data_IF_949459304672
#
_entry.id   IF_949459304672
#
_cell.length_a   1.000
_cell.length_b   1.000
_cell.length_c   1.000
_cell.angle_alpha   90.00
_cell.angle_beta   90.00
_cell.angle_gamma   90.00
#
_symmetry.space_group_name_H-M   'P 1'
#
loop_
_entity.id
_entity.type
_entity.pdbx_description
1 polymer ?
#
# COMPACT_ATOMS: atom_id res chain seq x y z
N UNK A 1 17.06 -15.71 18.97
CA UNK A 1 16.80 -15.06 17.60
C UNK A 1 15.17 -15.07 17.51
N UNK A 2 14.27 -14.31 17.47
CA UNK A 2 12.82 -13.95 16.90
C UNK A 2 12.93 -14.00 15.64
N UNK A 3 12.61 -15.02 14.72
CA UNK A 3 12.15 -15.23 13.36
C UNK A 3 11.03 -13.63 13.10
N UNK A 4 11.85 -13.06 12.41
CA UNK A 4 10.60 -11.90 12.15
C UNK A 4 9.65 -12.62 11.28
N UNK A 5 8.11 -12.59 11.46
CA UNK A 5 7.28 -13.53 10.41
C UNK A 5 6.85 -12.64 10.09
N UNK A 6 6.64 -12.78 8.35
CA UNK A 6 5.99 -11.80 7.62
C UNK A 6 4.58 -12.40 6.94
N UNK A 7 3.37 -11.41 7.32
CA UNK A 7 2.65 -11.54 7.00
C UNK A 7 2.16 -10.92 5.74
N UNK A 8 1.11 -11.73 5.16
CA UNK A 8 0.86 -11.50 3.74
C UNK A 8 -0.74 -10.35 3.52
N UNK A 9 -1.01 -9.55 3.11
CA UNK A 9 -2.10 -8.40 3.39
C UNK A 9 -2.37 -8.24 1.47
N UNK A 10 -4.26 -8.79 1.20
CA UNK A 10 -4.38 -8.12 -0.63
C UNK A 10 -5.31 -7.13 -0.19
N UNK A 11 -4.66 -6.18 -0.85
CA UNK A 11 -5.76 -5.15 -1.33
C UNK A 11 -6.21 -4.86 -2.42
N UNK A 12 -7.55 -4.41 -2.36
CA UNK A 12 -7.98 -3.86 -4.16
C UNK A 12 -8.15 -1.98 -4.27
N UNK A 13 -7.02 -1.62 -5.01
CA UNK A 13 -6.89 -0.56 -4.72
C UNK A 13 -7.24 0.37 -6.30
N UNK A 14 -7.45 0.86 -6.88
CA UNK A 14 -7.30 1.59 -8.10
C UNK A 14 -6.25 1.14 -9.35
N UNK A 15 -6.20 0.77 -10.70
CA UNK A 15 -5.06 0.48 -10.84
C UNK A 15 -4.22 1.38 -11.57
N UNK A 16 -4.43 3.03 -11.72
CA UNK A 16 -3.60 3.80 -11.50
C UNK A 16 -2.98 4.19 -10.33
N UNK A 17 -3.67 3.82 -9.20
CA UNK A 17 -2.94 4.26 -8.21
C UNK A 17 -2.26 2.90 -7.61
N UNK A 18 -1.59 1.86 -8.38
CA UNK A 18 -0.41 0.90 -7.73
C UNK A 18 0.62 2.04 -8.31
N UNK A 19 1.01 2.19 -8.97
CA UNK A 19 2.14 2.84 -9.25
C UNK A 19 2.55 4.23 -7.79
N UNK A 20 1.55 5.01 -7.56
CA UNK A 20 1.99 5.96 -6.71
C UNK A 20 1.98 4.80 -5.12
N UNK A 21 0.92 3.82 -5.06
CA UNK A 21 1.24 3.04 -3.79
C UNK A 21 2.49 2.32 -3.66
N UNK A 22 2.73 2.10 -4.67
CA UNK A 22 4.14 1.43 -4.84
C UNK A 22 5.38 2.06 -4.46
N UNK A 23 5.84 3.01 -5.14
CA UNK A 23 6.15 4.41 -4.90
C UNK A 23 6.48 5.02 -3.12
N UNK A 24 5.32 4.97 -2.60
CA UNK A 24 5.40 5.43 -1.84
C UNK A 24 5.81 4.71 -0.57
N UNK A 25 5.51 2.87 -0.53
CA UNK A 25 6.04 1.82 -0.01
C UNK A 25 7.13 1.82 0.24
N UNK A 26 7.68 1.86 -0.89
CA UNK A 26 9.49 2.00 -1.27
C UNK A 26 10.13 2.94 -0.51
N UNK A 27 9.45 4.32 -0.08
CA UNK A 27 9.79 5.36 0.50
C UNK A 27 10.02 5.43 2.04
N UNK A 28 9.32 4.00 2.87
CA UNK A 28 9.38 3.80 4.28
C UNK A 28 10.27 2.93 4.67
N UNK A 29 11.43 2.48 3.83
CA UNK A 29 12.03 1.77 3.76
C UNK A 29 12.00 0.56 4.85
N UNK A 30 11.71 -0.77 3.97
CA UNK A 30 11.20 -1.79 5.26
C UNK A 30 9.90 -1.91 5.30
N UNK A 31 8.88 -1.12 5.38
CA UNK A 31 7.39 -0.87 6.11
C UNK A 31 6.66 -2.52 5.13
N UNK A 32 6.64 -2.43 4.00
CA UNK A 32 6.39 -3.21 3.14
C UNK A 32 6.66 -3.20 1.38
N UNK A 33 6.46 -4.93 1.66
CA UNK A 33 6.97 -5.20 -0.24
C UNK A 33 5.30 -5.53 -1.03
N UNK A 34 5.12 -4.60 -1.97
CA UNK A 34 4.10 -4.84 -2.54
C UNK A 34 4.60 -5.44 -3.92
N UNK A 35 3.42 -6.59 -4.31
CA UNK A 35 3.63 -6.85 -5.83
C UNK A 35 2.38 -6.72 -6.16
N UNK A 36 1.89 -6.69 -7.69
CA UNK A 36 0.39 -6.57 -8.14
C UNK A 36 0.66 -8.28 -8.85
N UNK A 37 -1.13 -7.92 -8.28
CA UNK A 37 -1.12 -9.42 -8.94
C UNK A 37 -2.30 -9.40 -10.28
N UNK A 38 -3.02 -8.81 -10.01
CA UNK A 38 -3.81 -7.89 -11.47
C UNK A 38 -4.06 -6.64 -11.42
N UNK A 39 -3.49 -6.28 -12.64
CA UNK A 39 -3.45 -4.41 -12.62
C UNK A 39 -4.25 -4.33 -13.39
N UNK A 40 -5.38 -4.74 -13.95
CA UNK A 40 -6.56 -4.48 -13.85
C UNK A 40 -7.82 -4.29 -13.14
N UNK A 41 -7.67 -4.86 -12.32
CA UNK A 41 -8.45 -5.17 -11.39
C UNK A 41 -7.83 -4.39 -9.90
N UNK A 42 -6.86 -4.03 -10.39
CA UNK A 42 -5.94 -3.15 -8.80
C UNK A 42 -5.81 -3.96 -7.93
N UNK A 43 -5.78 -5.17 -8.18
CA UNK A 43 -5.37 -6.07 -7.14
C UNK A 43 -3.94 -6.46 -6.70
N UNK A 44 -3.53 -5.96 -5.47
CA UNK A 44 -1.89 -6.04 -5.40
C UNK A 44 -1.90 -6.80 -3.16
N UNK A 45 -0.91 -7.78 -3.74
CA UNK A 45 -0.36 -8.09 -2.12
C UNK A 45 0.73 -7.29 -2.00
N UNK A 46 0.71 -7.22 -0.54
CA UNK A 46 1.76 -6.76 0.63
C UNK A 46 2.39 -7.84 1.30
N UNK A 47 3.53 -8.47 1.43
CA UNK A 47 4.44 -8.71 2.42
C UNK A 47 4.72 -8.27 3.73
N UNK A 48 4.70 -8.14 4.99
CA UNK A 48 4.85 -7.26 5.66
C UNK A 48 5.27 -7.80 7.10
N UNK A 49 6.27 -7.36 7.38
CA UNK A 49 7.02 -7.72 8.63
C UNK A 49 5.70 -7.34 9.55
N UNK A 50 5.68 -8.26 10.52
CA UNK A 50 5.03 -8.59 11.74
C UNK A 50 5.12 -7.36 12.57
N UNK A 51 6.40 -6.75 13.03
CA UNK A 51 6.77 -5.77 14.10
C UNK A 51 6.32 -4.32 13.24
N UNK A 52 6.00 -4.24 11.73
CA UNK A 52 5.95 -3.46 10.92
C UNK A 52 3.80 -2.96 10.94
N UNK A 53 3.14 -4.13 11.21
CA UNK A 53 2.09 -4.71 10.43
C UNK A 53 0.80 -3.05 10.60
N UNK A 54 1.03 -3.12 11.98
CA UNK A 54 0.51 -1.61 12.91
C UNK A 54 0.42 0.08 11.78
N UNK A 55 2.35 0.11 11.77
CA UNK A 55 2.21 1.07 11.33
C UNK A 55 1.97 1.25 9.45
N UNK A 56 1.88 0.06 8.72
CA UNK A 56 1.46 -0.25 7.65
C UNK A 56 -0.11 0.03 7.80
N UNK A 57 -0.94 -0.33 8.82
CA UNK A 57 -2.51 0.10 8.83
C UNK A 57 -2.81 1.22 8.73
N UNK A 58 -1.70 1.64 9.69
CA UNK A 58 -2.07 3.38 9.65
C UNK A 58 -2.00 3.95 8.73
N UNK A 59 -0.72 4.07 7.88
CA UNK A 59 -0.38 4.47 6.65
C UNK A 59 -1.53 4.02 5.34
N UNK A 60 -2.13 2.59 5.56
CA UNK A 60 -3.29 2.38 4.65
C UNK A 60 -4.17 3.06 4.84
N UNK A 61 -4.78 3.02 6.01
CA UNK A 61 -5.90 3.91 6.53
C UNK A 61 -6.32 5.01 6.09
N UNK A 62 -4.98 6.38 6.20
CA UNK A 62 -4.84 7.21 5.60
C UNK A 62 -4.51 7.87 4.08
N UNK A 63 -4.48 6.80 3.17
CA UNK A 63 -4.06 6.79 2.69
C UNK A 63 -5.26 5.89 1.33
N UNK A 64 -6.24 5.80 1.78
CA UNK A 64 -7.20 4.67 1.77
C UNK A 64 -8.35 5.66 0.91
N UNK A 65 -8.57 6.83 1.13
CA UNK A 65 -9.56 7.47 -0.06
C UNK A 65 -8.75 7.94 -0.75
N UNK A 66 -7.33 8.28 -1.06
CA UNK A 66 -6.70 8.64 -2.26
C UNK A 66 -6.34 6.93 -3.38
N UNK A 67 -6.79 5.94 -2.91
CA UNK A 67 -5.92 4.62 -3.17
C UNK A 67 -7.30 4.16 -4.01
N UNK A 68 -8.78 5.03 -3.49
CA UNK A 68 -10.02 4.59 -3.74
C UNK A 68 -10.84 5.54 -4.76
N UNK A 69 -10.38 6.82 -4.29
CA UNK A 69 -10.81 7.47 -5.41
C UNK A 69 -9.73 8.71 -6.16
N UNK A 70 -9.70 9.58 -7.35
CA UNK A 70 -8.81 9.99 -7.86
C UNK A 70 -7.93 10.71 -7.05
N UNK A 71 -6.87 11.19 -7.49
CA UNK A 71 -6.14 12.14 -7.20
C UNK A 71 -7.28 13.66 -6.91
N UNK A 72 -7.32 14.01 -5.81
CA UNK A 72 -7.83 15.23 -5.56
C UNK A 72 -7.29 16.16 -5.95
N UNK A 73 -7.99 16.48 -7.07
CA UNK A 73 -7.56 17.91 -8.10
C UNK A 73 -7.79 19.28 -7.07
N UNK A 74 -7.49 19.50 -5.83
CA UNK A 74 -7.40 20.60 -5.03
C UNK A 74 -6.12 21.34 -5.76
N UNK A 75 -5.33 21.39 -6.65
CA UNK A 75 -4.77 23.17 -6.74
C UNK A 75 -5.74 23.63 -7.47
N UNK A 76 -6.45 24.94 -7.46
CA UNK A 76 -6.61 26.11 -7.43
C UNK A 76 -7.99 26.38 -6.78
N UNK A 77 -7.53 27.35 -5.87
CA UNK A 77 -8.33 29.01 -5.51
C UNK A 77 -7.48 29.49 -4.86
#
# INVERSE_FOLDING_TARGET
MTEERITELYLRIRPASIGFFKFLLEGYDGLATLSTLDRTRGLVRLMVPSSRYSELLDVVSALAPRLRNEPDNQHEN
#
